data_IF_057311645206
#
_entry.id   IF_057311645206
#
_cell.length_a   1.000
_cell.length_b   1.000
_cell.length_c   1.000
_cell.angle_alpha   90.00
_cell.angle_beta   90.00
_cell.angle_gamma   90.00
#
_symmetry.space_group_name_H-M   'P 1'
#
loop_
_entity.id
_entity.type
_entity.pdbx_description
1 polymer ?
#
# COMPACT_ATOMS: atom_id res chain seq x y z
N UNK A 1 -8.34 -7.31 -8.47
CA UNK A 1 -7.85 -7.09 -6.84
C UNK A 1 -7.81 -6.09 -6.66
N UNK A 2 -8.37 -5.32 -5.96
CA UNK A 2 -8.18 -3.78 -5.22
C UNK A 2 -6.43 -3.69 -4.70
N UNK A 3 -6.01 -2.58 -5.13
CA UNK A 3 -4.47 -2.21 -4.62
C UNK A 3 -4.12 -0.60 -4.42
N UNK A 4 -3.03 -0.90 -3.58
CA UNK A 4 -2.64 0.70 -3.53
C UNK A 4 -3.92 1.14 -2.58
N UNK A 5 -3.81 2.75 -2.95
CA UNK A 5 -5.07 4.01 -2.44
C UNK A 5 -6.29 3.41 -2.25
N UNK A 6 -6.85 2.36 -3.68
CA UNK A 6 -8.46 1.68 -3.37
C UNK A 6 -8.04 0.58 -1.78
N UNK A 7 -7.23 -0.22 -1.83
CA UNK A 7 -6.99 -1.17 -1.21
C UNK A 7 -7.06 0.07 0.25
N UNK A 8 -6.14 0.57 0.56
CA UNK A 8 -5.96 1.52 1.79
C UNK A 8 -7.64 2.22 2.44
N UNK A 9 -8.08 2.24 1.00
CA UNK A 9 -9.72 3.17 1.19
C UNK A 9 -10.32 2.07 2.06
N UNK A 10 -10.35 0.99 0.95
CA UNK A 10 -11.20 -0.30 1.65
C UNK A 10 -11.20 -0.98 2.69
N UNK A 11 -9.82 -1.01 3.56
CA UNK A 11 -9.47 -0.85 4.93
C UNK A 11 -10.32 0.37 5.68
N UNK A 12 -10.11 1.51 5.38
CA UNK A 12 -10.31 2.59 5.89
C UNK A 12 -9.09 2.94 7.00
N UNK A 13 -8.19 3.63 6.32
CA UNK A 13 -6.82 2.87 6.60
C UNK A 13 -6.29 4.66 5.88
N UNK A 14 -5.57 5.23 6.55
CA UNK A 14 -4.90 6.95 5.68
C UNK A 14 -5.92 7.74 5.55
N UNK A 15 -6.81 7.63 5.89
CA UNK A 15 -8.20 8.46 5.11
C UNK A 15 -7.99 9.37 4.10
N UNK A 16 -7.21 8.11 2.58
CA UNK A 16 -7.29 8.23 1.40
C UNK A 16 -8.72 8.50 0.57
N UNK A 17 -9.01 8.37 -0.19
CA UNK A 17 -10.36 8.59 -1.05
C UNK A 17 -10.23 7.88 -1.98
N UNK A 18 -11.41 7.09 -2.45
CA UNK A 18 -11.34 6.02 -3.72
C UNK A 18 -10.98 6.25 -5.22
N UNK A 19 -11.00 7.53 -5.63
CA UNK A 19 -11.11 7.98 -6.74
C UNK A 19 -9.39 8.50 -6.89
N UNK A 20 -8.47 8.01 -8.23
CA UNK A 20 -9.21 6.92 -8.70
C UNK A 20 -9.26 5.32 -8.06
N UNK A 21 -10.37 4.88 -8.91
CA UNK A 21 -9.99 2.95 -8.17
C UNK A 21 -8.89 2.67 -9.14
N UNK A 22 -8.01 2.01 -8.47
CA UNK A 22 -7.00 1.42 -8.88
C UNK A 22 -7.11 -0.06 -8.21
N UNK A 23 -6.70 -1.18 -9.64
CA UNK A 23 -7.15 -2.83 -9.37
C UNK A 23 -6.02 -3.24 -10.42
N UNK A 24 -5.89 -4.49 -10.28
CA UNK A 24 -5.50 -5.17 -10.93
C UNK A 24 -5.51 -6.50 -11.21
N UNK A 25 -4.88 -7.32 -12.76
CA UNK A 25 -5.47 -8.45 -12.40
C UNK A 25 -4.17 -9.15 -13.24
N UNK A 26 -4.18 -10.61 -13.63
CA UNK A 26 -3.13 -11.07 -14.17
C UNK A 26 -3.46 -11.13 -15.53
N UNK A 27 -4.43 -10.97 -16.55
CA UNK A 27 -4.79 -10.45 -17.97
C UNK A 27 -4.32 -8.39 -18.01
N UNK A 28 -4.09 -8.39 -19.29
CA UNK A 28 -4.19 -7.19 -19.38
C UNK A 28 -5.96 -6.93 -19.93
N UNK A 29 -6.50 -5.81 -19.15
CA UNK A 29 -7.52 -4.97 -19.81
C UNK A 29 -7.17 -3.60 -19.48
N UNK A 30 -8.04 -2.94 -20.79
CA UNK A 30 -8.35 -1.70 -21.13
C UNK A 30 -9.58 -1.49 -20.66
N UNK A 31 -9.89 -0.19 -19.95
CA UNK A 31 -10.90 0.90 -19.23
C UNK A 31 -10.97 2.02 -20.11
N UNK A 32 -11.94 2.68 -20.38
CA UNK A 32 -12.38 4.19 -20.98
C UNK A 32 -12.87 4.90 -19.49
N UNK A 33 -13.03 4.34 -18.78
CA UNK A 33 -13.82 5.09 -17.46
C UNK A 33 -12.49 5.77 -17.00
N UNK A 34 -12.64 7.45 -16.55
CA UNK A 34 -11.48 8.08 -16.62
C UNK A 34 -10.83 7.72 -15.30
N UNK A 35 -11.80 7.26 -14.02
CA UNK A 35 -11.68 6.86 -12.66
C UNK A 35 -11.10 5.87 -12.41
N UNK A 36 -10.85 5.07 -13.43
CA UNK A 36 -10.63 3.75 -13.23
C UNK A 36 -9.32 3.36 -13.72
N UNK A 37 -8.13 2.70 -13.00
CA UNK A 37 -7.02 2.54 -13.33
C UNK A 37 -6.97 0.48 -13.29
N UNK A 38 -6.43 -0.01 -14.22
CA UNK A 38 -6.55 -1.40 -14.14
C UNK A 38 -5.30 -1.96 -14.90
N UNK A 39 -4.41 -2.48 -13.99
CA UNK A 39 -2.98 -2.93 -14.53
C UNK A 39 -2.66 -4.66 -14.56
N UNK A 40 -1.63 -4.71 -15.50
CA UNK A 40 -1.69 -5.83 -15.35
C UNK A 40 -0.80 -6.52 -14.30
N UNK A 41 -0.65 -7.43 -13.49
CA UNK A 41 -0.61 -8.09 -12.51
C UNK A 41 -0.27 -9.00 -12.04
N UNK A 42 0.43 -9.96 -11.49
CA UNK A 42 0.06 -11.42 -10.96
C UNK A 42 0.47 -11.04 -9.47
N UNK A 43 -0.70 -11.35 -9.22
CA UNK A 43 -0.22 -11.30 -7.15
C UNK A 43 -0.02 -12.64 -6.80
N UNK A 44 1.00 -13.04 -5.98
CA UNK A 44 0.99 -14.40 -4.80
C UNK A 44 -0.04 -14.07 -4.20
N UNK A 45 -1.02 -15.10 -4.20
CA UNK A 45 -2.41 -15.24 -3.59
C UNK A 45 -2.17 -15.27 -2.39
N UNK A 46 -0.93 -15.57 -1.28
CA UNK A 46 -0.88 -15.18 -0.28
C UNK A 46 -0.68 -13.65 -0.03
N UNK A 47 -0.65 -12.64 -0.37
CA UNK A 47 -0.59 -10.85 -0.86
C UNK A 47 -1.84 -10.87 -0.60
N UNK A 48 -3.00 -11.77 -0.92
CA UNK A 48 -4.50 -10.96 -1.28
C UNK A 48 -5.46 -11.78 -0.32
N UNK A 49 -6.64 -10.72 -0.01
CA UNK A 49 -7.18 -11.28 1.30
C UNK A 49 -8.76 -10.91 0.55
N UNK A 50 -9.85 -10.80 1.18
CA UNK A 50 -11.10 -10.20 0.92
C UNK A 50 -11.35 -9.29 1.94
N UNK A 51 -12.25 -8.08 1.11
CA UNK A 51 -12.08 -6.86 2.24
C UNK A 51 -13.87 -6.20 1.76
N UNK A 52 -14.26 -6.64 2.75
CA UNK A 52 -16.17 -5.97 2.44
C UNK A 52 -16.38 -7.18 1.01
N UNK A 53 -16.31 -8.35 1.14
CA UNK A 53 -16.54 -9.22 -0.35
C UNK A 53 -15.42 -8.71 -1.57
N UNK A 54 -14.39 -7.99 -1.41
CA UNK A 54 -13.96 -7.55 -2.62
C UNK A 54 -12.58 -7.56 -2.24
N UNK A 55 -11.85 -8.32 -3.33
CA UNK A 55 -10.07 -8.82 -3.29
C UNK A 55 -9.50 -7.59 -3.28
N UNK A 56 -8.47 -7.82 -2.40
CA UNK A 56 -7.53 -6.70 -2.51
C UNK A 56 -6.48 -6.67 -1.47
N UNK A 57 -5.67 -6.11 -1.51
CA UNK A 57 -4.12 -6.49 -1.47
C UNK A 57 -4.23 -6.49 0.09
N UNK A 58 -3.06 -7.12 0.74
CA UNK A 58 -3.33 -7.22 2.16
C UNK A 58 -2.18 -6.17 2.75
N UNK A 59 -2.58 -5.28 3.98
CA UNK A 59 -2.23 -4.55 4.21
C UNK A 59 -0.57 -4.22 4.22
N UNK A 60 0.01 -5.07 4.43
CA UNK A 60 1.47 -4.79 4.31
C UNK A 60 1.74 -4.76 2.71
N UNK A 61 1.03 -5.71 1.77
CA UNK A 61 1.41 -5.75 0.50
C UNK A 61 0.60 -3.76 -0.14
N UNK A 62 -0.57 -3.56 0.69
CA UNK A 62 -0.92 -1.95 0.21
C UNK A 62 0.32 -1.27 0.28
N UNK A 63 0.79 -1.11 1.28
CA UNK A 63 1.72 -0.31 2.17
C UNK A 63 2.90 0.01 0.81
N UNK A 64 3.43 -0.87 0.86
CA UNK A 64 4.80 -1.34 -0.22
C UNK A 64 4.09 -0.98 -1.59
N UNK A 65 3.16 -0.91 -2.16
CA UNK A 65 2.61 -0.92 -3.29
C UNK A 65 2.48 1.10 -3.48
N UNK A 66 2.19 1.58 -2.32
CA UNK A 66 1.83 3.23 -2.17
C UNK A 66 3.34 3.49 -2.54
N UNK A 67 4.38 3.17 -1.33
CA UNK A 67 5.68 2.74 -1.76
C UNK A 67 5.85 2.84 -3.22
N UNK A 68 5.69 2.00 -4.01
CA UNK A 68 6.21 1.69 -5.39
C UNK A 68 5.90 3.01 -6.24
N UNK A 69 4.38 3.27 -5.99
CA UNK A 69 3.68 4.09 -6.95
C UNK A 69 4.41 5.77 -6.61
N UNK A 70 5.31 5.68 -5.79
CA UNK A 70 5.29 7.04 -5.43
C UNK A 70 4.71 8.03 -4.78
N UNK A 71 3.87 7.21 -4.27
CA UNK A 71 2.59 8.65 -3.72
C UNK A 71 3.39 9.18 -2.35
N UNK A 72 2.98 10.41 -2.06
CA UNK A 72 3.61 11.25 -0.87
C UNK A 72 3.59 10.46 0.38
N UNK A 73 4.56 10.03 0.91
CA UNK A 73 5.59 10.11 1.77
C UNK A 73 4.55 10.17 3.76
N UNK A 74 3.85 10.97 3.55
CA UNK A 74 3.16 11.25 4.79
C UNK A 74 1.76 10.45 4.33
N UNK A 75 1.23 10.29 3.28
CA UNK A 75 0.32 9.39 2.91
C UNK A 75 0.22 7.93 3.49
N UNK A 76 1.68 7.44 3.59
CA UNK A 76 2.14 6.35 3.38
C UNK A 76 2.40 6.56 4.93
N UNK A 77 2.67 6.98 5.43
CA UNK A 77 3.28 7.08 7.09
C UNK A 77 2.10 6.73 7.54
N UNK A 78 0.57 8.01 6.81
CA UNK A 78 -1.21 7.30 7.61
C UNK A 78 -1.53 6.20 7.58
N UNK A 79 -1.41 5.64 6.40
CA UNK A 79 -1.83 4.07 6.18
C UNK A 79 -1.04 3.16 6.94
N UNK A 80 0.94 3.14 7.38
CA UNK A 80 1.16 2.61 7.56
C UNK A 80 0.31 2.30 9.37
N UNK A 81 0.32 3.64 10.01
CA UNK A 81 0.24 3.78 11.25
C UNK A 81 -1.27 3.25 11.37
N UNK A 82 -1.74 3.34 10.67
CA UNK A 82 -2.98 3.36 11.10
C UNK A 82 -3.15 1.52 10.85
N UNK A 83 -2.62 0.89 9.83
CA UNK A 83 -2.96 -0.75 10.19
C UNK A 83 -1.97 -1.30 11.01
N UNK A 84 -0.81 -0.26 11.85
CA UNK A 84 -0.29 -1.45 13.02
C UNK A 84 -1.47 -1.07 14.16
N UNK A 85 -1.90 0.14 14.12
CA UNK A 85 -2.65 0.79 15.11
C UNK A 85 -3.85 -0.02 15.36
N UNK A 86 -4.65 -0.78 14.57
CA UNK A 86 -6.09 -1.99 13.87
C UNK A 86 -4.83 -3.22 14.20
N UNK A 87 -3.90 -3.23 14.10
CA UNK A 87 -3.31 -4.61 14.32
C UNK A 87 -3.67 -5.70 13.01
N UNK A 88 -3.62 -5.19 12.03
CA UNK A 88 -3.44 -5.36 10.99
C UNK A 88 -2.45 -5.75 9.55
N UNK A 89 -1.22 -5.59 10.66
CA UNK A 89 -0.27 -6.33 10.22
C UNK A 89 0.41 -7.35 11.03
N UNK A 90 0.61 -8.45 10.03
CA UNK A 90 1.06 -9.80 10.71
C UNK A 90 2.63 -9.75 11.16
N UNK A 91 2.75 -9.75 10.20
CA UNK A 91 4.38 -9.31 10.81
C UNK A 91 5.20 -8.33 9.99
N UNK A 92 5.55 -7.61 11.19
CA UNK A 92 5.98 -6.45 11.03
C UNK A 92 7.18 -6.07 10.62
N UNK A 93 7.90 -7.40 11.01
CA UNK A 93 9.70 -7.90 10.86
C UNK A 93 9.54 -8.06 9.33
N UNK A 94 8.87 -8.50 8.96
CA UNK A 94 8.59 -8.43 7.11
C UNK A 94 8.58 -7.55 6.53
N UNK A 95 7.01 -7.12 6.95
CA UNK A 95 6.76 -5.86 6.58
C UNK A 95 8.03 -4.13 6.32
N UNK A 96 8.99 -4.32 7.85
CA UNK A 96 9.88 -3.47 7.99
C UNK A 96 11.11 -3.97 7.08
N UNK A 97 11.36 -4.99 6.48
CA UNK A 97 12.57 -5.22 5.64
C UNK A 97 11.98 -5.30 4.02
N UNK A 98 10.71 -5.24 3.85
CA UNK A 98 10.30 -4.94 2.44
C UNK A 98 10.28 -3.66 2.33
N UNK A 99 10.09 -2.52 3.16
CA UNK A 99 9.35 -1.21 2.93
C UNK A 99 11.09 -0.57 3.04
N UNK A 100 12.05 -1.24 3.80
CA UNK A 100 13.80 -0.38 4.08
C UNK A 100 14.61 -0.70 2.55
N UNK A 101 13.71 -1.99 1.65
CA UNK A 101 14.40 -2.07 0.37
C UNK A 101 14.51 -1.21 -0.15
N UNK A 102 13.63 -0.36 -0.35
CA UNK A 102 12.82 0.57 -0.78
C UNK A 102 13.08 2.06 -0.56
N UNK A 103 14.35 1.44 0.53
CA UNK A 103 14.53 3.78 1.05
C UNK A 103 15.27 4.45 -0.20
N UNK A 104 16.43 3.65 -0.99
CA UNK A 104 16.62 4.52 -1.69
C UNK A 104 16.09 4.68 -2.63
N UNK A 105 15.22 4.15 -3.21
CA UNK A 105 14.28 5.15 -4.67
C UNK A 105 13.48 5.89 -3.71
N UNK A 106 13.21 6.09 -2.18
CA UNK A 106 12.12 6.92 -1.66
C UNK A 106 13.23 8.01 -1.36
N UNK A 107 14.18 8.13 -1.78
CA UNK A 107 15.65 9.49 -1.70
C UNK A 107 15.99 9.38 -0.23
N UNK A 108 15.94 8.54 0.50
CA UNK A 108 16.67 8.18 2.10
C UNK A 108 18.67 7.98 2.20
N UNK A 109 18.95 8.27 2.55
CA UNK A 109 20.35 8.18 2.86
C UNK A 109 21.07 6.70 3.24
N UNK A 110 21.73 6.66 2.77
CA UNK A 110 22.37 5.30 3.12
C UNK A 110 22.31 4.84 4.35
N UNK A 111 21.83 3.70 4.62
CA UNK A 111 21.67 3.48 5.78
C UNK A 111 20.40 3.85 6.67
N UNK A 112 20.23 4.49 6.50
CA UNK A 112 18.66 5.17 6.78
C UNK A 112 17.21 4.00 6.87
N UNK A 113 17.15 4.57 7.50
CA UNK A 113 15.71 2.84 7.69
C UNK A 113 13.85 3.87 7.28
N UNK A 114 13.72 3.74 5.92
CA UNK A 114 12.66 4.39 5.13
C UNK A 114 11.33 3.78 6.76
N UNK A 115 11.50 2.47 6.96
CA UNK A 115 9.85 2.04 7.95
C UNK A 115 10.32 2.97 9.51
N UNK A 116 11.28 2.91 9.63
CA UNK A 116 11.39 4.28 11.23
C UNK A 116 11.16 5.36 11.14
N UNK A 117 11.39 6.07 9.32
CA UNK A 117 11.17 7.60 9.19
C UNK A 117 9.17 7.76 9.25
N UNK A 118 8.71 6.72 8.30
CA UNK A 118 7.61 6.69 8.22
C UNK A 118 6.79 6.14 9.69
N UNK A 119 6.95 5.60 10.54
CA UNK A 119 6.59 5.15 11.49
C UNK A 119 6.38 6.74 12.65
N UNK A 120 7.62 7.53 12.45
CA UNK A 120 7.60 8.56 13.35
C UNK A 120 7.30 9.86 12.54
N UNK A 121 7.23 9.77 11.69
CA UNK A 121 5.82 10.53 10.79
C UNK A 121 4.77 10.84 10.82
N UNK A 122 4.38 9.89 11.86
CA UNK A 122 2.81 9.84 12.33
C UNK A 122 2.20 10.37 13.66
N UNK A 123 3.38 10.92 14.14
CA UNK A 123 3.60 11.50 15.54
C UNK A 123 2.84 12.69 15.23
N UNK A 124 1.75 13.13 15.82
CA UNK A 124 1.79 14.57 15.90
C UNK A 124 0.62 14.48 16.33
#
# INVERSE_FOLDING_TARGET
>A
VAMGATAAWLYGIGEVGPSPYEFCTPERRQTKRPNLIIRKRRLDPKGVTIVSGIPATRPWLTVVDLIDSREDLSLVANVLADALERGLVEDEGALRQSVDARAAKAGMPAGASLYDSLARGRKE
#
